data_IF_396838670107
#
_entry.id   IF_396838670107
#
_cell.length_a   1.000
_cell.length_b   1.000
_cell.length_c   1.000
_cell.angle_alpha   90.00
_cell.angle_beta   90.00
_cell.angle_gamma   90.00
#
_symmetry.space_group_name_H-M   'P 1'
#
loop_
_entity.id
_entity.type
_entity.pdbx_description
1 polymer ?
#
# COMPACT_ATOMS: atom_id res chain seq x y z
N UNK A 1 -46.12 -33.59 25.56
CA UNK A 1 -45.65 -32.76 25.60
C UNK A 1 -44.50 -32.09 24.79
N UNK A 2 -44.50 -31.87 24.28
CA UNK A 2 -44.53 -30.57 23.13
C UNK A 2 -43.17 -30.30 22.11
N UNK A 3 -43.97 -29.89 20.97
CA UNK A 3 -43.96 -29.25 19.85
C UNK A 3 -43.13 -28.74 19.29
N UNK A 4 -43.16 -28.77 17.74
CA UNK A 4 -42.60 -28.62 16.74
C UNK A 4 -41.99 -26.97 16.42
N UNK A 5 -41.22 -26.55 15.47
CA UNK A 5 -41.55 -25.25 14.41
C UNK A 5 -40.84 -26.53 13.46
N UNK A 6 -41.10 -25.94 12.06
CA UNK A 6 -40.34 -25.94 10.89
C UNK A 6 -39.92 -25.01 10.37
N UNK A 7 -39.04 -25.03 8.69
CA UNK A 7 -38.55 -24.64 7.78
C UNK A 7 -37.95 -23.39 8.01
N UNK A 8 -36.80 -23.18 6.90
CA UNK A 8 -37.61 -23.50 5.92
C UNK A 8 -35.65 -23.04 4.63
N UNK A 9 -35.19 -23.77 4.06
CA UNK A 9 -33.79 -23.44 3.15
C UNK A 9 -34.94 -23.13 2.20
N UNK A 10 -34.32 -21.42 1.57
CA UNK A 10 -33.95 -21.82 -0.06
C UNK A 10 -32.62 -20.64 -0.03
N UNK A 11 -32.18 -21.21 -1.49
CA UNK A 11 -30.73 -21.05 -2.00
C UNK A 11 -30.22 -19.64 -2.50
N UNK A 12 -29.00 -19.03 -2.20
CA UNK A 12 -28.65 -17.58 -2.82
C UNK A 12 -28.95 -17.76 -4.28
N UNK A 13 -29.59 -16.52 -5.01
CA UNK A 13 -29.98 -16.53 -6.27
C UNK A 13 -29.06 -14.97 -6.26
N UNK A 14 -28.18 -14.99 -7.43
CA UNK A 14 -27.31 -13.39 -7.88
C UNK A 14 -28.15 -13.15 -9.13
N UNK A 15 -29.17 -12.44 -9.17
CA UNK A 15 -29.62 -11.66 -9.79
C UNK A 15 -30.27 -10.26 -9.08
N UNK A 16 -29.86 -9.36 -8.85
CA UNK A 16 -29.93 -8.09 -8.87
C UNK A 16 -29.20 -7.20 -8.30
N UNK A 17 -28.22 -7.01 -9.75
CA UNK A 17 -27.29 -5.58 -9.81
C UNK A 17 -27.77 -4.75 -10.46
N UNK A 18 -28.10 -3.68 -10.23
CA UNK A 18 -28.83 -3.00 -10.57
C UNK A 18 -27.71 -1.76 -11.03
N UNK A 19 -27.24 -1.33 -12.34
CA UNK A 19 -27.03 0.07 -13.16
C UNK A 19 -26.17 0.85 -12.46
N UNK A 20 -25.22 1.18 -13.06
CA UNK A 20 -24.38 2.19 -12.37
C UNK A 20 -22.72 2.70 -13.72
N UNK A 21 -23.84 2.55 -15.14
CA UNK A 21 -22.63 3.21 -15.67
C UNK A 21 -21.30 3.80 -15.96
N UNK A 22 -20.59 2.44 -16.56
CA UNK A 22 -19.39 2.75 -17.68
C UNK A 22 -19.47 3.54 -18.14
N UNK A 23 -18.54 4.41 -18.21
CA UNK A 23 -18.59 5.46 -19.86
C UNK A 23 -17.51 4.88 -20.33
N UNK A 24 -17.91 4.06 -21.58
CA UNK A 24 -17.21 3.76 -22.86
C UNK A 24 -16.40 5.23 -23.71
N UNK A 25 -15.40 5.02 -23.63
CA UNK A 25 -14.30 5.57 -24.63
C UNK A 25 -14.46 4.98 -25.61
N UNK A 26 -15.09 6.43 -26.95
CA UNK A 26 -15.28 5.59 -28.20
C UNK A 26 -14.25 6.09 -29.05
N UNK A 27 -14.00 4.92 -29.95
CA UNK A 27 -13.03 4.98 -30.73
C UNK A 27 -13.10 5.78 -31.89
N UNK A 28 -11.98 6.54 -32.54
CA UNK A 28 -11.83 7.51 -33.81
C UNK A 28 -12.05 6.80 -34.97
N UNK A 29 -13.11 6.93 -36.04
CA UNK A 29 -13.16 6.69 -36.79
C UNK A 29 -13.32 7.69 -38.02
N UNK A 30 -12.55 7.73 -38.61
CA UNK A 30 -12.60 8.96 -39.66
C UNK A 30 -13.48 8.44 -41.29
N UNK A 31 -14.17 9.27 -41.50
CA UNK A 31 -14.98 9.98 -43.00
C UNK A 31 -15.03 10.97 -43.33
N UNK A 32 -14.24 10.85 -44.77
CA UNK A 32 -13.71 11.89 -45.59
C UNK A 32 -14.61 11.84 -46.35
N UNK A 33 -15.92 13.30 -46.62
CA UNK A 33 -16.47 13.97 -47.39
C UNK A 33 -16.05 14.87 -48.16
N UNK A 34 -15.57 14.77 -49.02
CA UNK A 34 -14.92 16.11 -49.83
C UNK A 34 -16.42 16.91 -50.28
N UNK A 35 -16.36 18.05 -50.61
CA UNK A 35 -17.22 19.26 -51.06
C UNK A 35 -16.15 20.79 -51.45
N UNK A 36 -16.21 20.67 -53.04
CA UNK A 36 -15.37 21.89 -53.00
C UNK A 36 -16.44 23.20 -53.03
N UNK A 37 -16.62 24.07 -52.81
CA UNK A 37 -16.59 25.52 -53.44
C UNK A 37 -16.21 27.01 -53.48
N UNK A 38 -15.52 27.60 -53.88
CA UNK A 38 -15.94 29.33 -53.39
C UNK A 38 -14.19 29.64 -52.97
N UNK A 39 -13.48 30.39 -53.71
CA UNK A 39 -12.29 31.27 -53.43
C UNK A 39 -12.50 32.74 -52.51
N UNK A 40 -11.70 33.16 -51.20
CA UNK A 40 -11.45 34.06 -51.64
C UNK A 40 -10.34 34.50 -50.51
N UNK A 41 -9.16 34.79 -50.89
CA UNK A 41 -7.41 35.03 -50.40
C UNK A 41 -8.26 36.65 -49.03
N UNK A 42 -7.83 35.66 -47.89
CA UNK A 42 -7.02 36.69 -46.84
C UNK A 42 -6.01 36.55 -45.78
N UNK A 43 -5.16 36.88 -45.67
CA UNK A 43 -4.05 37.05 -44.71
C UNK A 43 -4.09 35.97 -43.40
N UNK A 44 -3.10 36.13 -43.17
CA UNK A 44 -2.77 35.17 -41.86
C UNK A 44 -2.33 36.46 -40.51
N UNK A 45 -3.91 36.79 -39.28
CA UNK A 45 -2.77 38.10 -38.94
C UNK A 45 -3.40 37.11 -37.67
N UNK A 46 -2.53 36.77 -36.54
CA UNK A 46 -2.15 35.84 -35.52
C UNK A 46 -2.91 35.78 -34.34
N UNK A 47 -3.40 34.57 -33.66
CA UNK A 47 -3.22 34.40 -32.40
C UNK A 47 -2.32 32.98 -31.49
N UNK A 48 -1.55 33.46 -31.48
CA UNK A 48 -0.59 32.52 -30.62
C UNK A 48 -1.94 31.62 -29.54
N UNK A 49 -1.12 30.76 -29.30
CA UNK A 49 -2.01 30.09 -28.51
C UNK A 49 -1.68 30.22 -26.54
N UNK A 50 -2.55 30.66 -26.51
CA UNK A 50 -2.59 31.32 -24.67
C UNK A 50 -2.22 29.73 -23.78
N UNK A 51 -1.02 29.73 -23.61
CA UNK A 51 -0.59 28.92 -22.51
C UNK A 51 -1.20 29.34 -21.12
N UNK A 52 -1.94 28.25 -20.68
CA UNK A 52 -2.67 28.28 -19.56
C UNK A 52 -1.31 27.75 -18.96
N UNK A 53 -0.75 28.77 -18.16
CA UNK A 53 0.36 28.32 -16.62
C UNK A 53 -1.23 27.90 -15.85
N UNK A 54 -0.23 26.86 -15.65
CA UNK A 54 -0.78 25.85 -14.23
C UNK A 54 -0.15 26.60 -13.45
N UNK A 55 -0.35 26.78 -12.38
CA UNK A 55 0.32 27.89 -11.15
C UNK A 55 1.30 27.09 -11.14
N UNK A 56 2.47 27.46 -11.14
CA UNK A 56 3.54 27.03 -10.78
C UNK A 56 3.47 27.41 -8.96
N UNK A 57 3.53 26.21 -8.40
CA UNK A 57 3.91 26.86 -7.04
C UNK A 57 5.10 27.00 -6.62
N UNK A 58 5.68 28.32 -6.04
CA UNK A 58 7.04 28.32 -5.64
C UNK A 58 7.24 27.53 -4.95
N UNK A 59 8.41 27.12 -4.80
CA UNK A 59 8.80 25.85 -3.78
C UNK A 59 8.57 25.90 -2.34
N UNK A 60 8.03 25.27 -1.43
CA UNK A 60 8.84 24.23 -0.40
C UNK A 60 9.01 23.29 -1.20
N UNK A 61 10.21 22.62 -1.48
CA UNK A 61 10.58 21.12 -2.16
C UNK A 61 9.44 20.27 -1.61
N UNK A 62 8.29 19.72 -1.86
CA UNK A 62 7.85 18.09 -1.10
C UNK A 62 9.36 17.16 -0.94
N UNK A 63 9.71 17.17 -0.26
CA UNK A 63 10.57 16.18 0.37
C UNK A 63 9.90 14.95 0.04
N UNK A 64 9.84 14.41 -1.28
CA UNK A 64 8.70 12.95 -1.04
C UNK A 64 9.29 11.87 0.27
N UNK A 65 8.35 12.41 0.52
CA UNK A 65 8.34 11.16 2.28
C UNK A 65 8.55 9.93 1.79
N UNK A 66 9.33 9.58 2.04
CA UNK A 66 10.31 8.25 2.41
C UNK A 66 9.50 7.17 3.39
N UNK A 67 9.52 5.91 2.89
CA UNK A 67 9.06 5.18 4.37
C UNK A 67 9.47 4.01 4.33
N UNK A 68 9.90 3.47 5.43
CA UNK A 68 10.43 2.01 5.71
C UNK A 68 9.23 0.79 6.28
N UNK A 69 8.79 0.35 5.31
CA UNK A 69 7.72 -0.73 6.03
C UNK A 69 8.25 -1.97 6.99
N UNK A 70 8.06 -2.02 8.16
CA UNK A 70 8.08 -3.32 9.06
C UNK A 70 7.33 -4.39 8.86
N UNK A 71 7.32 -5.65 8.62
CA UNK A 71 7.11 -6.65 8.42
C UNK A 71 6.88 -7.39 9.45
N UNK A 72 5.68 -8.52 9.81
CA UNK A 72 5.55 -9.60 9.92
C UNK A 72 4.41 -10.35 9.64
N UNK A 73 4.38 -11.69 10.07
CA UNK A 73 3.13 -12.64 9.34
C UNK A 73 3.60 -13.97 10.51
N UNK A 74 2.52 -14.68 10.84
CA UNK A 74 2.38 -16.30 10.75
C UNK A 74 3.20 -16.89 10.13
N UNK A 75 3.87 -17.92 10.27
CA UNK A 75 4.58 -19.11 9.33
C UNK A 75 3.09 -19.61 8.54
N UNK A 76 4.17 -19.52 6.77
CA UNK A 76 3.01 -19.96 5.77
C UNK A 76 1.61 -19.24 5.79
N UNK A 77 1.72 -17.75 6.06
CA UNK A 77 0.55 -16.87 5.67
C UNK A 77 0.84 -16.53 4.29
N UNK A 78 -0.31 -16.09 3.95
CA UNK A 78 -0.72 -16.16 1.80
C UNK A 78 0.24 -14.91 1.86
N UNK A 79 0.53 -15.17 0.78
CA UNK A 79 0.92 -12.99 0.10
C UNK A 79 0.16 -12.78 0.10
N UNK A 80 -0.80 -13.04 0.08
CA UNK A 80 -2.29 -12.13 -0.22
C UNK A 80 -2.64 -11.25 1.16
N UNK A 81 -2.39 -12.38 1.73
CA UNK A 81 -2.64 -11.76 3.61
C UNK A 81 -1.67 -10.74 3.75
N UNK A 82 -0.45 -10.52 3.96
CA UNK A 82 0.45 -9.94 3.72
C UNK A 82 0.26 -8.33 2.63
N UNK A 83 0.23 -8.30 1.90
CA UNK A 83 -0.52 -7.73 0.73
C UNK A 83 -1.43 -6.69 1.18
N UNK A 84 -2.68 -7.02 1.60
CA UNK A 84 -3.56 -6.48 2.21
C UNK A 84 -3.18 -5.74 3.51
N UNK A 85 -2.64 -6.19 4.03
CA UNK A 85 -1.95 -5.87 5.11
C UNK A 85 -1.51 -4.37 5.11
N UNK A 86 -0.33 -4.67 3.75
CA UNK A 86 0.36 -3.62 3.83
C UNK A 86 -0.27 -2.52 2.89
N UNK A 87 -1.39 -2.77 2.08
CA UNK A 87 -2.28 -1.45 1.50
C UNK A 87 -3.09 -0.76 2.50
N UNK A 88 -3.98 -1.57 3.20
CA UNK A 88 -4.65 -1.50 4.57
C UNK A 88 -3.71 0.09 5.60
N UNK A 89 -2.37 -0.43 5.80
CA UNK A 89 -1.58 0.36 6.40
C UNK A 89 -0.96 1.64 5.61
N UNK A 90 -0.63 1.54 3.79
CA UNK A 90 -0.44 2.68 3.70
C UNK A 90 -1.52 3.38 3.64
N UNK A 91 -2.76 2.86 3.19
CA UNK A 91 -4.13 3.63 3.66
C UNK A 91 -4.46 4.50 4.75
N UNK A 92 -3.84 3.85 5.95
CA UNK A 92 -4.23 4.23 7.51
C UNK A 92 -3.07 5.52 7.41
N UNK A 93 -2.25 5.39 6.86
CA UNK A 93 -1.06 6.38 7.15
C UNK A 93 -0.98 7.60 5.51
N UNK A 94 -2.25 7.54 4.80
CA UNK A 94 -2.16 8.69 4.10
C UNK A 94 -1.10 8.44 3.10
N UNK A 95 -0.87 7.45 2.61
CA UNK A 95 0.53 6.98 1.81
C UNK A 95 0.10 6.02 0.82
N UNK A 96 0.99 6.14 -0.42
CA UNK A 96 0.94 5.25 -1.52
C UNK A 96 2.04 4.22 -2.12
N UNK A 97 2.61 3.25 -2.67
CA UNK A 97 3.34 2.30 -2.83
C UNK A 97 4.42 3.34 -3.36
N UNK A 98 4.41 4.23 -3.89
CA UNK A 98 5.27 4.72 -3.66
C UNK A 98 6.55 6.08 -3.12
N UNK A 99 5.93 5.44 -1.78
CA UNK A 99 6.38 6.64 -0.82
C UNK A 99 7.44 5.49 -0.22
N UNK A 100 7.32 4.32 -0.58
CA UNK A 100 7.59 2.64 0.09
C UNK A 100 9.11 3.05 -0.57
N UNK A 101 10.29 3.02 0.50
CA UNK A 101 12.04 3.11 0.06
C UNK A 101 12.21 1.44 0.54
N UNK A 102 11.45 0.65 1.02
CA UNK A 102 12.06 -0.65 1.56
C UNK A 102 11.04 -1.37 2.47
N UNK A 103 11.66 -2.72 2.54
CA UNK A 103 10.90 -3.30 3.55
C UNK A 103 11.95 -4.22 4.88
N UNK A 104 11.34 -4.30 5.85
CA UNK A 104 12.88 -4.78 7.02
C UNK A 104 11.44 -5.53 7.86
N UNK A 105 12.48 -7.08 8.31
CA UNK A 105 12.25 -7.81 9.08
C UNK A 105 13.16 -8.19 9.45
N UNK A 106 12.51 -9.65 10.71
CA UNK A 106 13.66 -10.30 11.10
C UNK A 106 14.42 -11.43 10.24
N UNK A 107 15.37 -11.61 10.53
CA UNK A 107 15.77 -12.76 10.26
C UNK A 107 15.65 -13.75 10.04
N UNK A 108 14.91 -14.35 11.15
CA UNK A 108 14.22 -15.79 11.06
C UNK A 108 13.08 -16.01 9.89
N UNK A 109 13.10 -14.72 9.33
CA UNK A 109 11.90 -14.93 7.96
C UNK A 109 11.93 -14.95 7.03
N UNK A 110 13.70 -15.01 6.72
CA UNK A 110 14.28 -14.90 5.82
C UNK A 110 13.70 -16.26 4.66
N UNK A 111 13.25 -17.32 4.75
CA UNK A 111 12.41 -17.85 4.15
C UNK A 111 11.24 -18.06 3.78
N UNK A 112 10.32 -16.68 4.32
CA UNK A 112 8.93 -16.44 4.44
C UNK A 112 8.82 -16.14 3.18
N UNK A 113 7.50 -16.83 2.08
CA UNK A 113 7.52 -16.82 1.07
C UNK A 113 6.67 -15.20 0.78
N UNK A 114 6.05 -15.01 1.24
CA UNK A 114 4.80 -14.43 1.40
C UNK A 114 5.85 -12.50 1.64
N UNK A 115 6.75 -12.65 2.30
CA UNK A 115 7.44 -11.14 2.65
C UNK A 115 8.60 -11.24 0.82
N UNK A 116 8.79 -12.67 0.47
CA UNK A 116 10.01 -12.77 -0.73
C UNK A 116 9.00 -11.72 -1.96
N UNK A 117 7.88 -12.85 -2.04
CA UNK A 117 7.14 -12.17 -3.07
C UNK A 117 6.40 -10.85 -3.03
N UNK A 118 6.36 -10.32 -2.00
CA UNK A 118 6.03 -9.09 -1.59
C UNK A 118 6.98 -8.18 -2.28
N UNK A 119 8.47 -8.13 -1.41
CA UNK A 119 9.57 -7.44 -2.67
C UNK A 119 9.87 -7.58 -3.67
N UNK A 120 9.81 -8.67 -4.44
CA UNK A 120 9.96 -8.96 -6.00
C UNK A 120 8.91 -8.12 -6.78
N UNK A 121 7.63 -8.40 -6.23
CA UNK A 121 6.49 -7.66 -6.87
C UNK A 121 6.19 -6.51 -7.12
N UNK A 122 6.96 -5.99 -5.96
CA UNK A 122 7.18 -4.24 -5.65
C UNK A 122 8.35 -3.46 -6.24
N UNK A 123 9.26 -4.33 -6.14
CA UNK A 123 10.78 -4.16 -6.69
C UNK A 123 11.55 -3.36 -5.42
N UNK A 124 10.62 -3.23 -4.24
CA UNK A 124 11.35 -2.70 -3.08
C UNK A 124 12.60 -3.54 -2.33
N UNK A 125 13.60 -2.96 -1.68
CA UNK A 125 14.95 -3.65 -0.61
C UNK A 125 14.15 -4.43 0.08
N UNK A 126 14.80 -5.40 0.27
CA UNK A 126 13.92 -6.08 1.59
C UNK A 126 15.49 -6.22 2.38
N UNK A 127 15.78 -5.96 3.79
CA UNK A 127 16.35 -5.78 5.04
C UNK A 127 16.03 -7.06 6.01
N UNK A 128 16.75 -7.58 6.36
CA UNK A 128 16.77 -8.81 7.59
C UNK A 128 17.26 -8.04 8.77
N UNK A 129 17.15 -8.15 10.06
CA UNK A 129 17.82 -8.04 11.07
C UNK A 129 17.80 -9.41 12.17
N UNK A 130 19.06 -9.52 12.53
CA UNK A 130 19.21 -10.55 13.81
C UNK A 130 18.19 -10.08 15.37
N UNK A 131 17.45 -10.92 15.93
CA UNK A 131 16.86 -10.75 17.22
C UNK A 131 17.57 -9.90 17.88
N UNK A 132 19.20 -9.71 18.06
CA UNK A 132 20.27 -8.65 18.77
C UNK A 132 20.08 -7.07 18.31
N UNK A 133 20.07 -6.79 17.19
CA UNK A 133 19.83 -6.02 16.30
C UNK A 133 18.51 -5.14 16.85
N UNK A 134 17.99 -6.06 16.93
CA UNK A 134 16.16 -5.34 17.02
C UNK A 134 15.99 -5.23 18.71
N UNK A 135 16.91 -6.04 19.26
CA UNK A 135 16.14 -5.87 20.68
C UNK A 135 17.39 -4.18 21.54
N UNK A 136 17.80 -4.13 20.29
CA UNK A 136 18.71 -2.67 20.55
C UNK A 136 18.06 -1.43 20.56
N UNK A 137 16.76 -1.67 19.71
CA UNK A 137 15.81 -0.23 19.38
C UNK A 137 15.15 0.17 20.50
N UNK A 138 14.73 1.38 21.12
CA UNK A 138 13.86 1.49 21.81
C UNK A 138 12.61 0.97 21.07
N UNK A 139 11.27 1.16 21.36
CA UNK A 139 10.09 0.96 20.62
C UNK A 139 8.78 1.24 21.90
N UNK A 140 7.91 2.35 21.32
CA UNK A 140 7.05 2.77 21.99
C UNK A 140 6.23 1.56 23.41
N UNK A 141 6.34 0.51 22.58
CA UNK A 141 5.28 -0.70 23.72
C UNK A 141 5.99 -1.87 23.77
N UNK A 142 6.69 -1.81 24.94
CA UNK A 142 7.50 -3.00 25.66
C UNK A 142 7.16 -3.81 26.36
N UNK A 143 6.44 -5.44 25.34
CA UNK A 143 5.31 -6.26 26.10
C UNK A 143 5.76 -7.41 26.60
N UNK A 144 5.68 -7.11 28.43
CA UNK A 144 6.45 -8.37 29.30
C UNK A 144 6.40 -9.74 28.84
N UNK A 145 5.66 -10.22 28.12
CA UNK A 145 4.78 -11.85 27.82
C UNK A 145 5.91 -12.48 26.59
N UNK A 146 6.82 -11.61 26.23
CA UNK A 146 7.52 -12.49 24.98
C UNK A 146 9.07 -12.08 25.15
N UNK A 147 9.67 -12.17 26.54
CA UNK A 147 11.36 -12.49 26.58
C UNK A 147 11.19 -13.99 26.66
N UNK A 148 9.83 -14.74 26.58
CA UNK A 148 10.83 -16.12 27.12
C UNK A 148 10.24 -16.86 25.91
N UNK A 149 10.34 -16.38 24.78
CA UNK A 149 10.00 -17.86 23.62
C UNK A 149 10.29 -16.74 22.10
N UNK A 150 10.78 -15.51 21.93
CA UNK A 150 11.21 -14.81 20.84
C UNK A 150 11.52 -13.83 20.88
N UNK A 151 11.77 -12.76 22.04
CA UNK A 151 12.46 -12.17 22.62
C UNK A 151 12.87 -10.59 22.12
N UNK A 152 11.45 -10.32 21.06
CA UNK A 152 11.71 -8.88 20.55
C UNK A 152 10.14 -8.33 21.19
N UNK A 153 9.78 -7.75 21.35
CA UNK A 153 8.65 -6.78 21.20
C UNK A 153 8.45 -6.23 20.17
N UNK A 154 7.64 -5.58 19.12
CA UNK A 154 7.49 -5.52 17.95
C UNK A 154 8.09 -5.49 17.04
N UNK A 155 8.97 -6.45 16.26
CA UNK A 155 10.25 -7.06 15.43
C UNK A 155 9.53 -5.80 14.10
N UNK A 156 8.11 -5.69 14.23
CA UNK A 156 7.82 -5.03 12.88
C UNK A 156 9.04 -3.55 13.34
N UNK A 157 8.21 -2.96 14.59
CA UNK A 157 8.53 -1.32 15.01
C UNK A 157 10.01 -1.21 14.56
N UNK A 158 10.46 -1.83 15.83
CA UNK A 158 12.32 -2.53 15.62
C UNK A 158 12.77 -2.01 14.04
N UNK A 159 12.29 -2.85 12.91
CA UNK A 159 13.14 -3.56 12.54
C UNK A 159 12.72 -2.16 11.29
N UNK A 160 11.44 -1.79 11.42
CA UNK A 160 10.94 -0.27 10.50
C UNK A 160 11.93 0.66 10.93
N UNK A 161 12.13 1.39 12.01
CA UNK A 161 13.13 1.93 12.61
C UNK A 161 14.39 1.88 12.89
N UNK A 162 14.47 1.03 12.65
CA UNK A 162 16.51 0.43 12.18
C UNK A 162 16.73 0.54 11.05
N UNK A 163 16.08 0.63 9.99
CA UNK A 163 16.12 0.10 8.59
C UNK A 163 16.03 1.98 8.13
N UNK A 164 14.92 2.72 8.82
CA UNK A 164 14.87 4.22 8.56
C UNK A 164 15.55 5.13 9.42
N UNK A 165 16.32 4.44 10.16
CA UNK A 165 17.61 5.33 10.22
C UNK A 165 16.54 6.01 11.74
N UNK A 166 15.51 5.43 12.33
CA UNK A 166 14.46 6.85 12.89
C UNK A 166 14.67 6.60 14.61
N UNK A 167 13.91 7.28 15.22
CA UNK A 167 13.52 7.32 16.20
C UNK A 167 11.68 7.22 16.52
N UNK A 168 11.70 7.05 18.19
CA UNK A 168 10.24 6.75 18.47
C UNK A 168 9.33 7.56 17.52
N UNK A 169 9.54 8.79 17.66
CA UNK A 169 9.01 9.81 16.69
C UNK A 169 8.75 9.92 15.40
N UNK A 170 9.36 9.01 14.54
CA UNK A 170 9.32 8.87 13.56
C UNK A 170 8.48 7.61 12.98
N UNK A 171 7.57 6.72 13.59
CA UNK A 171 6.94 5.92 13.22
C UNK A 171 5.40 6.64 13.07
N UNK A 172 4.93 6.65 12.12
CA UNK A 172 4.03 7.21 11.76
C UNK A 172 2.81 6.00 11.78
N UNK A 173 3.24 4.65 11.87
CA UNK A 173 2.59 3.84 11.77
C UNK A 173 2.74 2.78 12.83
N UNK A 174 2.54 2.71 14.20
CA UNK A 174 3.39 1.84 15.13
C UNK A 174 2.65 0.07 14.52
N UNK A 175 1.20 -0.23 14.92
CA UNK A 175 0.96 -1.46 14.37
C UNK A 175 -0.43 -1.71 14.09
N UNK A 176 -0.37 -2.15 12.51
CA UNK A 176 -1.61 -2.40 11.98
C UNK A 176 -1.37 -3.90 12.09
N UNK A 177 -2.69 -4.85 12.35
CA UNK A 177 -2.61 -6.23 12.52
C UNK A 177 -3.50 -6.37 11.00
N UNK A 178 -3.69 -7.53 10.63
CA UNK A 178 -4.97 -7.93 9.65
C UNK A 178 -4.50 -9.58 9.90
N UNK A 179 -5.62 -10.17 9.46
CA UNK A 179 -6.38 -11.61 9.81
C UNK A 179 -6.74 -11.99 8.81
N UNK A 180 -6.03 -12.79 7.52
CA UNK A 180 -6.30 -12.83 6.35
C UNK A 180 -7.16 -14.11 6.56
N UNK A 181 -8.32 -14.67 5.21
CA UNK A 181 -9.55 -15.64 4.65
C UNK A 181 -8.76 -16.64 5.20
N UNK A 182 -6.79 -17.03 5.49
CA UNK A 182 -6.52 -18.34 5.36
C UNK A 182 -5.94 -18.27 7.10
N UNK A 183 -6.83 -17.28 8.15
CA UNK A 183 -6.92 -17.67 9.23
C UNK A 183 -5.47 -17.18 10.00
N UNK A 184 -4.56 -16.31 9.21
CA UNK A 184 -2.97 -16.14 9.56
C UNK A 184 -2.95 -15.00 9.92
N UNK A 185 -2.02 -14.37 10.91
CA UNK A 185 -1.75 -13.52 11.15
C UNK A 185 -0.69 -12.50 10.10
N UNK A 186 -0.83 -11.12 9.58
CA UNK A 186 0.42 -10.30 9.38
C UNK A 186 -0.29 -9.13 10.10
N UNK A 187 1.36 -8.36 10.20
CA UNK A 187 1.43 -7.19 11.17
C UNK A 187 2.50 -6.31 10.19
N UNK A 188 2.24 -4.67 10.13
CA UNK A 188 2.74 -3.82 9.59
C UNK A 188 2.94 -2.39 10.06
N UNK A 189 4.34 -2.17 10.19
CA UNK A 189 4.48 -1.02 10.97
C UNK A 189 5.18 0.26 9.78
N UNK A 190 5.00 1.46 10.10
CA UNK A 190 5.43 2.48 8.92
C UNK A 190 6.61 3.26 9.72
N UNK A 191 7.53 3.72 9.59
CA UNK A 191 8.44 4.53 9.95
C UNK A 191 8.69 5.45 8.86
N UNK A 192 8.86 6.70 9.07
CA UNK A 192 9.82 7.82 8.20
C UNK A 192 11.27 7.51 7.81
N UNK A 193 11.74 7.65 6.55
CA UNK A 193 12.78 7.24 6.34
C UNK A 193 13.60 8.61 6.45
N UNK A 194 15.12 8.53 7.30
CA UNK A 194 15.70 9.65 7.55
C UNK A 194 16.55 9.48 6.45
N UNK A 195 16.78 10.59 5.76
CA UNK A 195 18.58 10.68 4.71
C UNK A 195 19.10 11.75 5.96
N UNK A 196 19.90 11.01 6.71
CA UNK A 196 21.19 11.63 7.08
C UNK A 196 22.03 12.64 5.99
#
# INVERSE_FOLDING_TARGET
>A
MTRFILDTGEPWNPLLLGEGRVRATALNVSTTSSQTLGAETLTPTGFAPVATLSPRGEGLGSATLRVILGLGCDRGAAPETLQTAVDEALALAGLNGDAVAGLATIDRKNDEDAILQLAARHGWPLRFYTAEELARVPVPNPSETVRRYMGTPAVAEAAALLAARGGIGDLLLEKHKYRGADGKNATVSIARLNDE
#
